data_IF_308631604107
#
_entry.id   IF_308631604107
#
_cell.length_a   1.000
_cell.length_b   1.000
_cell.length_c   1.000
_cell.angle_alpha   90.00
_cell.angle_beta   90.00
_cell.angle_gamma   90.00
#
_symmetry.space_group_name_H-M   'P 1'
#
loop_
_entity.id
_entity.type
_entity.pdbx_description
1 polymer ?
#
# COMPACT_ATOMS: atom_id res chain seq x y z
N UNK A 1 0.61 19.72 -13.80
CA UNK A 1 0.08 19.14 -14.42
C UNK A 1 -1.67 18.62 -13.37
N UNK A 2 -2.92 19.02 -12.98
CA UNK A 2 -3.84 18.38 -12.00
C UNK A 2 -4.23 17.44 -12.63
N UNK A 3 -4.12 16.13 -12.44
CA UNK A 3 -4.52 14.69 -12.93
C UNK A 3 -6.20 15.07 -12.35
N UNK A 4 -6.82 14.57 -14.01
CA UNK A 4 -8.63 14.62 -13.75
C UNK A 4 -8.87 13.26 -13.00
N UNK A 5 -9.20 13.30 -11.88
CA UNK A 5 -9.52 11.99 -10.53
C UNK A 5 -10.98 11.48 -12.00
N UNK A 6 -10.86 10.60 -12.28
CA UNK A 6 -11.76 9.87 -12.81
C UNK A 6 -12.82 8.96 -11.78
N UNK A 7 -14.03 9.21 -11.60
CA UNK A 7 -15.04 8.32 -10.52
C UNK A 7 -14.58 6.84 -11.24
N UNK A 8 -15.01 6.10 -9.72
CA UNK A 8 -15.15 4.91 -10.45
C UNK A 8 -16.09 4.40 -10.69
N UNK A 9 -15.91 3.09 -11.83
CA UNK A 9 -16.77 2.54 -12.42
C UNK A 9 -17.99 2.27 -11.39
N UNK A 10 -19.48 2.33 -11.97
CA UNK A 10 -20.41 1.88 -10.91
C UNK A 10 -20.39 0.68 -10.76
N UNK A 11 -20.66 0.61 -9.38
CA UNK A 11 -20.34 -0.78 -8.70
C UNK A 11 -19.04 -1.96 -7.91
N UNK A 12 -18.07 -0.21 -7.98
CA UNK A 12 -16.84 -0.50 -7.23
C UNK A 12 -16.31 0.41 -6.22
N UNK A 13 -16.69 -0.29 -4.80
CA UNK A 13 -16.04 0.28 -4.12
C UNK A 13 -14.61 1.03 -3.71
N UNK A 14 -14.20 2.04 -3.63
CA UNK A 14 -12.98 2.74 -3.22
C UNK A 14 -12.57 3.03 -2.45
N UNK A 15 -11.61 3.09 -1.96
CA UNK A 15 -10.69 3.46 -0.39
C UNK A 15 -9.53 4.48 -1.07
N UNK A 16 -9.48 5.77 -0.54
CA UNK A 16 -8.88 6.34 -0.73
C UNK A 16 -7.71 6.47 0.07
N UNK A 17 -6.21 6.58 0.20
CA UNK A 17 -5.37 6.41 1.38
C UNK A 17 -4.33 8.15 0.95
N UNK A 18 -4.18 9.04 2.27
CA UNK A 18 -3.47 10.09 2.02
C UNK A 18 -2.02 9.51 1.26
N UNK A 19 -1.07 10.74 0.87
CA UNK A 19 -0.46 10.18 -0.24
C UNK A 19 0.73 9.44 -0.10
N UNK A 20 1.10 9.56 1.88
CA UNK A 20 1.95 9.08 2.32
C UNK A 20 1.45 8.00 3.35
N UNK A 21 0.77 6.98 2.76
CA UNK A 21 0.32 5.68 3.65
C UNK A 21 1.46 4.74 3.81
N UNK A 22 1.45 4.09 4.88
CA UNK A 22 2.08 2.96 5.54
C UNK A 22 1.56 2.05 6.16
N UNK A 23 2.06 0.65 5.32
CA UNK A 23 1.11 -0.39 5.35
C UNK A 23 2.39 -1.83 6.02
N UNK A 24 1.99 -2.39 7.36
CA UNK A 24 2.83 -3.41 7.39
C UNK A 24 2.51 -4.55 6.37
N UNK A 25 3.46 -5.37 6.55
CA UNK A 25 3.17 -6.77 5.24
C UNK A 25 3.34 -7.82 6.66
N UNK A 26 1.90 -8.19 6.50
CA UNK A 26 1.92 -10.05 7.45
C UNK A 26 2.63 -11.22 7.05
N UNK A 27 1.65 -11.35 5.47
CA UNK A 27 2.51 -12.41 4.61
C UNK A 27 2.66 -11.87 3.61
N UNK A 28 3.49 -12.81 3.00
CA UNK A 28 3.48 -12.79 0.96
C UNK A 28 3.73 -14.35 0.76
N UNK A 29 2.85 -14.74 0.03
CA UNK A 29 2.52 -16.06 -0.72
C UNK A 29 2.40 -15.66 -2.34
N UNK A 30 3.59 -16.72 -2.81
CA UNK A 30 3.67 -17.12 -4.69
C UNK A 30 3.22 -18.25 -4.89
N UNK A 31 2.61 -18.08 -6.05
CA UNK A 31 1.71 -18.87 -6.84
C UNK A 31 2.05 -19.11 -8.17
N UNK A 32 3.08 -19.98 -8.60
CA UNK A 32 3.60 -19.81 -9.81
C UNK A 32 4.26 -18.25 -10.06
N UNK A 33 3.58 -17.71 -11.28
CA UNK A 33 4.14 -16.16 -11.90
C UNK A 33 3.21 -14.79 -10.68
N UNK A 34 2.29 -15.26 -9.73
CA UNK A 34 1.42 -14.25 -9.02
C UNK A 34 2.06 -13.94 -7.75
N UNK A 35 2.16 -13.26 -7.28
CA UNK A 35 2.67 -12.52 -5.72
C UNK A 35 1.22 -12.14 -4.40
N UNK A 36 0.69 -12.98 -3.75
CA UNK A 36 -0.28 -12.26 -2.69
C UNK A 36 0.30 -11.37 -1.76
N UNK A 37 -0.22 -10.48 -1.18
CA UNK A 37 0.50 -10.03 -0.31
C UNK A 37 -0.31 -9.69 0.63
N UNK A 38 -0.57 -9.72 2.25
CA UNK A 38 -1.79 -9.54 3.41
C UNK A 38 -0.65 -7.97 3.63
N UNK A 39 -1.32 -6.94 3.40
CA UNK A 39 -0.76 -5.96 4.24
C UNK A 39 -2.29 -5.73 5.26
N UNK A 40 -1.57 -4.59 6.42
CA UNK A 40 -2.70 -3.67 7.19
C UNK A 40 -2.26 -2.24 7.28
N UNK A 41 -2.86 -1.30 7.42
CA UNK A 41 -2.75 0.00 8.37
C UNK A 41 -1.51 -0.09 9.17
N UNK A 42 -1.16 0.55 8.99
CA UNK A 42 0.38 1.16 10.34
C UNK A 42 -0.34 2.35 11.15
N UNK A 43 -0.86 2.33 12.23
CA UNK A 43 -1.35 3.61 12.96
C UNK A 43 -0.07 4.17 13.08
N UNK A 44 0.13 5.61 13.20
CA UNK A 44 1.00 6.36 13.28
C UNK A 44 2.04 6.18 14.75
N UNK A 45 1.63 5.38 15.40
CA UNK A 45 2.03 5.00 16.76
C UNK A 45 2.70 3.71 16.53
N UNK A 46 2.76 3.03 15.99
CA UNK A 46 3.53 1.90 15.53
C UNK A 46 5.14 2.10 15.66
N UNK A 47 5.52 1.85 16.95
CA UNK A 47 6.91 1.46 17.16
C UNK A 47 7.85 1.55 15.82
N UNK A 48 8.72 2.69 15.86
CA UNK A 48 9.13 2.67 14.33
C UNK A 48 10.97 2.38 13.94
N UNK A 49 10.81 1.07 14.63
CA UNK A 49 12.16 0.07 14.44
C UNK A 49 11.70 -1.12 13.08
N UNK A 50 11.42 -0.02 12.10
CA UNK A 50 11.07 -1.58 11.06
C UNK A 50 11.18 -0.52 9.69
N UNK A 51 11.67 -2.18 9.41
CA UNK A 51 12.89 -1.74 7.31
C UNK A 51 11.56 -1.25 7.00
N UNK A 52 11.23 0.04 6.81
CA UNK A 52 10.27 0.97 5.83
C UNK A 52 10.70 1.40 4.67
N UNK A 53 9.94 0.45 3.21
CA UNK A 53 10.34 0.96 1.89
C UNK A 53 10.01 1.16 1.27
N UNK A 54 9.92 2.15 0.50
CA UNK A 54 9.18 3.19 -1.10
C UNK A 54 8.85 2.08 -1.77
N UNK A 55 7.36 1.83 -1.93
CA UNK A 55 7.11 0.67 -3.21
C UNK A 55 7.43 0.92 -4.00
N UNK A 56 7.58 1.90 -4.82
CA UNK A 56 7.92 2.85 -6.10
C UNK A 56 9.55 1.91 -6.76
N UNK A 57 10.29 2.58 -5.76
CA UNK A 57 11.56 2.26 -6.06
C UNK A 57 12.27 1.59 -4.99
N UNK A 58 11.66 0.37 -3.97
CA UNK A 58 12.23 -0.44 -3.10
C UNK A 58 13.14 -0.33 -2.41
N UNK A 59 13.49 1.58 -2.32
CA UNK A 59 14.61 2.13 -1.08
C UNK A 59 14.15 2.23 0.01
N UNK A 60 14.96 1.87 1.03
CA UNK A 60 15.49 2.32 2.44
C UNK A 60 14.41 3.92 2.61
N UNK A 61 13.74 3.84 3.35
CA UNK A 61 13.07 5.58 3.84
C UNK A 61 13.04 5.68 5.22
#
# INVERSE_FOLDING_TARGET
MKEKYHEPPAGQAEILFPSRATFKVHAIKRDGKNTYVLLSDISSDANIDTDIKDIFSGKKI
#
